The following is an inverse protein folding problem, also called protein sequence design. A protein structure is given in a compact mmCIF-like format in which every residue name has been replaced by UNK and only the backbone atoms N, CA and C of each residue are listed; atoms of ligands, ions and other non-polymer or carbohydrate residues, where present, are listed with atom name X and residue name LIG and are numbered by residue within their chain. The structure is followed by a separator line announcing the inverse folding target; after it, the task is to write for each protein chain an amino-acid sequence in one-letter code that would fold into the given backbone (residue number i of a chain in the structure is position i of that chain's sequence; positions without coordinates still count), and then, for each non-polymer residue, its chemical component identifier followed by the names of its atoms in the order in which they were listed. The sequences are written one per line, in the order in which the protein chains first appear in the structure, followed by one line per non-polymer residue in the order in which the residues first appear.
data_IF_398065521991
#
_entry.id   IF_398065521991
#
_cell.length_a   1.000
_cell.length_b   1.000
_cell.length_c   1.000
_cell.angle_alpha   90.00
_cell.angle_beta   90.00
_cell.angle_gamma   90.00
#
_symmetry.space_group_name_H-M   'P 1'
#
loop_
_entity.id
_entity.type
_entity.pdbx_description
1 polymer ?
#
# COMPACT_ATOMS: atom_id res chain seq x y z
N UNK A 1 26.81 2.50 39.37
CA UNK A 1 25.92 1.27 39.17
C UNK A 1 24.81 1.89 37.93
N UNK A 2 25.64 1.57 36.86
CA UNK A 2 24.73 1.84 35.59
C UNK A 2 23.22 1.38 35.08
N UNK A 3 22.48 2.06 34.99
CA UNK A 3 20.98 1.19 34.90
C UNK A 3 21.06 1.50 33.17
N UNK A 4 20.89 -0.43 32.77
CA UNK A 4 20.66 -0.87 31.88
C UNK A 4 19.16 -0.49 31.30
N UNK A 5 19.57 0.68 30.08
CA UNK A 5 17.67 1.38 30.10
C UNK A 5 17.86 0.15 28.85
N UNK A 6 16.38 -0.97 29.17
CA UNK A 6 15.45 -1.60 28.11
C UNK A 6 15.36 -0.71 26.63
N UNK A 7 16.21 -1.10 25.52
CA UNK A 7 15.84 -0.17 24.28
C UNK A 7 14.67 -0.92 23.64
N UNK A 8 14.01 0.19 23.92
CA UNK A 8 11.96 -0.04 23.32
C UNK A 8 12.71 0.39 21.65
N UNK A 9 12.00 -0.64 21.26
CA UNK A 9 12.40 -0.64 19.69
C UNK A 9 11.83 0.84 18.79
N UNK A 10 12.92 1.22 18.45
CA UNK A 10 12.48 2.73 17.74
C UNK A 10 11.74 2.01 16.47
N UNK A 11 10.67 2.79 15.97
CA UNK A 11 9.50 1.81 14.89
C UNK A 11 10.30 1.79 13.60
N UNK A 12 11.62 2.24 13.74
CA UNK A 12 12.42 2.32 12.55
C UNK A 12 13.37 1.52 11.92
N UNK A 13 13.50 0.05 12.97
CA UNK A 13 14.54 -1.02 12.97
C UNK A 13 14.13 -1.95 12.17
N UNK A 14 14.66 -2.41 11.26
CA UNK A 14 13.95 -3.82 10.45
C UNK A 14 13.35 -4.96 11.48
N UNK A 15 12.62 -6.08 11.06
CA UNK A 15 12.51 -7.59 11.90
C UNK A 15 13.36 -7.85 11.74
N UNK A 16 14.64 -7.99 10.05
CA UNK A 16 15.54 -8.50 9.76
C UNK A 16 16.90 -8.36 11.20
N UNK A 17 17.14 -7.16 11.02
CA UNK A 17 18.11 -6.21 12.10
C UNK A 17 18.15 -6.55 13.30
N UNK A 18 16.21 -6.35 13.86
CA UNK A 18 16.19 -6.38 15.21
C UNK A 18 15.93 -8.21 15.81
N UNK A 19 15.19 -9.14 15.02
CA UNK A 19 15.57 -10.12 15.25
C UNK A 19 16.39 -11.13 16.17
N UNK A 20 18.11 -11.20 15.09
CA UNK A 20 19.17 -11.56 15.86
C UNK A 20 19.20 -11.62 17.28
N UNK A 21 19.10 -10.08 17.49
CA UNK A 21 19.19 -10.05 18.90
C UNK A 21 18.12 -10.17 19.69
N UNK A 22 16.59 -10.40 19.36
CA UNK A 22 15.58 -10.89 20.32
C UNK A 22 15.70 -12.63 20.90
N UNK A 23 16.32 -12.98 19.60
CA UNK A 23 16.98 -14.78 19.74
C UNK A 23 17.61 -14.61 20.71
N UNK A 24 18.76 -13.90 20.63
CA UNK A 24 19.72 -14.04 21.61
C UNK A 24 19.16 -14.06 23.06
N UNK A 25 18.71 -12.82 23.39
CA UNK A 25 17.97 -13.34 24.51
C UNK A 25 17.24 -14.44 25.25
N UNK A 26 17.10 -15.27 24.41
CA UNK A 26 16.43 -16.85 25.03
C UNK A 26 16.84 -17.76 23.73
N UNK A 27 18.29 -17.32 23.63
CA UNK A 27 18.83 -18.80 22.27
C UNK A 27 18.67 -19.96 22.95
N UNK A 28 18.74 -20.32 24.04
CA UNK A 28 18.11 -22.36 24.27
C UNK A 28 17.03 -22.62 23.98
N UNK A 29 15.88 -21.65 24.53
CA UNK A 29 14.31 -22.15 24.34
C UNK A 29 14.00 -21.87 22.81
N UNK A 30 14.58 -20.87 21.98
CA UNK A 30 14.33 -20.73 20.55
C UNK A 30 14.95 -21.71 19.63
N UNK A 31 16.23 -22.41 19.87
CA UNK A 31 16.67 -23.53 19.07
C UNK A 31 16.34 -24.39 19.39
N UNK A 32 15.18 -24.88 20.65
CA UNK A 32 14.40 -25.87 20.86
C UNK A 32 13.28 -25.83 20.55
N UNK A 33 12.49 -24.91 20.58
CA UNK A 33 11.45 -24.59 19.59
C UNK A 33 11.46 -24.75 18.60
N UNK A 34 12.71 -24.44 17.89
CA UNK A 34 12.12 -23.99 16.05
C UNK A 34 13.37 -25.48 15.91
N UNK A 35 13.70 -26.08 16.31
CA UNK A 35 14.40 -27.31 16.57
C UNK A 35 13.10 -28.46 16.36
N UNK A 36 11.58 -28.29 17.07
CA UNK A 36 10.67 -28.90 17.33
C UNK A 36 9.84 -28.69 16.14
N UNK A 37 9.57 -27.10 15.35
CA UNK A 37 9.38 -26.55 14.25
C UNK A 37 9.93 -27.64 13.29
N UNK A 38 11.07 -27.82 12.87
CA UNK A 38 11.37 -28.35 11.49
C UNK A 38 11.36 -30.02 11.58
N UNK A 39 11.28 -30.60 12.45
CA UNK A 39 10.99 -31.65 13.32
C UNK A 39 10.45 -32.65 12.26
N UNK A 40 8.94 -31.95 12.36
CA UNK A 40 7.61 -32.28 11.80
C UNK A 40 7.72 -32.39 10.35
N UNK A 41 9.08 -31.39 9.51
CA UNK A 41 8.87 -31.34 8.48
C UNK A 41 8.73 -30.33 7.49
N UNK A 42 8.66 -30.16 5.87
CA UNK A 42 7.85 -29.10 5.39
C UNK A 42 6.51 -28.92 5.37
N UNK A 43 5.68 -27.47 5.84
CA UNK A 43 4.93 -27.19 6.21
C UNK A 43 4.78 -25.92 6.30
N UNK A 44 3.73 -25.34 5.73
CA UNK A 44 2.69 -23.79 6.16
C UNK A 44 2.30 -24.58 7.55
N UNK A 45 2.81 -22.96 8.72
CA UNK A 45 1.92 -22.82 9.71
C UNK A 45 1.67 -21.34 10.15
N UNK A 46 0.82 -21.21 10.46
CA UNK A 46 0.34 -19.66 11.34
C UNK A 46 0.85 -20.12 12.66
N UNK A 47 0.28 -18.46 12.97
CA UNK A 47 0.94 -18.14 14.46
C UNK A 47 0.40 -19.21 15.66
N UNK A 48 -0.63 -19.40 15.89
CA UNK A 48 -1.44 -20.57 16.99
C UNK A 48 0.05 -21.74 17.05
N UNK A 49 0.17 -22.17 16.00
CA UNK A 49 1.14 -23.24 16.13
C UNK A 49 2.48 -22.83 16.87
N UNK A 50 3.16 -22.05 15.71
CA UNK A 50 3.90 -21.37 16.59
C UNK A 50 4.18 -21.18 17.91
N UNK A 51 2.93 -20.72 18.18
CA UNK A 51 2.65 -20.29 20.06
C UNK A 51 2.45 -21.49 20.90
N UNK A 52 2.14 -22.47 19.93
CA UNK A 52 1.58 -23.96 21.15
C UNK A 52 3.11 -24.71 21.05
N UNK A 53 4.21 -24.54 20.24
CA UNK A 53 5.36 -24.78 20.41
C UNK A 53 6.28 -24.42 21.23
N UNK A 54 6.37 -22.73 21.13
CA UNK A 54 6.94 -22.02 22.20
C UNK A 54 6.21 -22.31 23.90
N UNK A 55 5.13 -22.82 23.66
CA UNK A 55 4.37 -23.02 25.61
C UNK A 55 4.44 -24.64 25.30
N UNK A 56 5.16 -25.40 24.85
CA UNK A 56 5.64 -26.92 24.78
C UNK A 56 6.64 -26.66 25.08
N UNK A 57 7.53 -26.00 24.64
CA UNK A 57 9.32 -25.50 24.86
C UNK A 57 9.28 -24.84 26.31
N UNK A 58 8.77 -23.68 26.42
CA UNK A 58 8.79 -23.03 27.76
C UNK A 58 7.65 -23.37 28.71
N UNK A 59 7.92 -24.68 29.62
CA UNK A 59 7.08 -24.69 30.67
C UNK A 59 6.64 -24.13 31.98
N UNK A 60 8.36 -22.79 32.06
CA UNK A 60 7.64 -22.06 32.90
C UNK A 60 6.98 -20.70 32.54
N UNK A 61 6.07 -20.32 33.36
CA UNK A 61 5.07 -19.61 33.24
C UNK A 61 5.68 -18.16 33.16
N UNK A 62 6.51 -17.85 34.10
CA UNK A 62 7.00 -16.72 33.98
C UNK A 62 7.96 -16.55 32.87
N UNK A 63 9.44 -17.26 32.77
CA UNK A 63 9.94 -17.08 31.78
C UNK A 63 9.32 -16.83 30.36
N UNK A 64 8.39 -17.76 29.63
CA UNK A 64 7.61 -17.37 28.89
C UNK A 64 6.83 -16.29 28.66
N UNK A 65 6.34 -16.03 29.82
CA UNK A 65 5.54 -14.54 29.97
C UNK A 65 6.44 -13.21 29.69
N UNK A 66 7.86 -13.25 30.17
CA UNK A 66 8.91 -12.03 30.13
C UNK A 66 9.34 -12.23 28.77
N UNK A 67 9.81 -13.47 27.96
CA UNK A 67 9.72 -13.22 26.33
C UNK A 67 8.60 -13.27 25.46
N UNK A 68 7.47 -13.18 26.02
CA UNK A 68 6.32 -12.23 25.01
C UNK A 68 6.09 -11.02 25.52
N UNK A 69 6.62 -10.60 26.34
CA UNK A 69 6.74 -9.64 26.43
C UNK A 69 7.76 -8.75 26.13
N UNK A 70 8.61 -9.14 25.67
CA UNK A 70 10.00 -8.63 25.11
C UNK A 70 9.66 -8.51 23.24
N UNK A 71 10.62 -7.88 22.71
CA UNK A 71 10.60 -7.70 21.16
C UNK A 71 10.47 -8.81 20.16
N UNK A 72 10.65 -10.39 20.81
CA UNK A 72 10.81 -11.73 19.94
C UNK A 72 8.87 -11.74 20.16
N UNK A 73 8.39 -11.68 21.43
CA UNK A 73 6.81 -11.60 21.27
C UNK A 73 6.24 -10.67 20.09
N UNK A 74 6.71 -9.22 20.36
CA UNK A 74 6.29 -8.20 19.73
C UNK A 74 6.74 -8.65 18.11
N UNK A 75 7.22 -9.63 17.29
CA UNK A 75 7.66 -9.53 16.49
C UNK A 75 7.09 -11.17 16.10
N UNK A 76 6.89 -11.70 17.02
CA UNK A 76 5.37 -12.97 16.84
C UNK A 76 4.09 -12.80 16.64
N UNK A 77 3.64 -11.56 17.41
CA UNK A 77 2.86 -11.09 17.13
C UNK A 77 1.95 -10.34 16.12
N UNK A 78 2.63 -10.03 15.22
CA UNK A 78 2.75 -9.74 13.64
C UNK A 78 3.12 -10.94 12.95
N UNK A 79 3.69 -11.77 13.62
CA UNK A 79 3.67 -13.32 12.47
C UNK A 79 2.31 -13.02 11.51
N UNK A 80 2.17 -13.14 10.28
CA UNK A 80 0.76 -13.74 9.72
C UNK A 80 0.85 -15.20 9.83
N UNK A 81 2.05 -15.47 9.21
CA UNK A 81 2.17 -17.43 8.76
C UNK A 81 3.85 -17.41 8.92
N UNK A 82 4.50 -18.75 8.77
CA UNK A 82 5.85 -19.33 8.29
C UNK A 82 5.86 -20.62 7.57
N UNK A 83 6.82 -20.76 6.36
CA UNK A 83 6.82 -21.82 6.05
C UNK A 83 8.18 -22.33 6.52
N UNK A 84 7.79 -23.98 7.04
CA UNK A 84 8.78 -24.75 7.59
C UNK A 84 9.51 -25.19 6.06
N UNK A 85 10.62 -25.57 5.87
CA UNK A 85 11.58 -25.92 5.26
C UNK A 85 13.03 -26.06 5.67
N UNK A 86 12.69 -27.45 6.16
CA UNK A 86 13.76 -27.46 7.04
C UNK A 86 15.26 -27.13 6.13
N UNK A 87 16.39 -26.81 7.23
CA UNK A 87 16.49 -26.72 8.21
C UNK A 87 16.18 -24.91 8.65
N UNK A 88 14.96 -24.12 7.80
CA UNK A 88 14.91 -23.20 7.78
C UNK A 88 12.98 -22.64 8.66
N UNK A 89 13.15 -21.92 9.54
CA UNK A 89 11.75 -21.44 9.44
C UNK A 89 12.01 -19.72 9.42
N UNK A 90 10.97 -19.65 7.93
CA UNK A 90 10.70 -18.48 7.25
C UNK A 90 9.03 -17.70 7.69
N UNK A 91 9.56 -16.81 8.42
CA UNK A 91 8.43 -15.97 8.79
C UNK A 91 7.55 -14.56 7.42
N UNK A 92 6.56 -14.55 7.17
CA UNK A 92 5.75 -13.83 7.42
C UNK A 92 5.54 -12.75 8.04
N UNK A 93 6.00 -11.28 8.21
CA UNK A 93 5.79 -10.40 9.21
C UNK A 93 4.95 -9.34 8.79
N UNK A 94 4.18 -8.82 9.22
CA UNK A 94 3.25 -7.78 9.27
C UNK A 94 3.14 -6.58 10.07
N UNK A 95 4.23 -5.90 10.47
CA UNK A 95 4.38 -4.85 11.52
C UNK A 95 3.55 -4.11 11.52
N UNK A 96 3.12 -3.18 10.26
CA UNK A 96 1.70 -2.27 10.52
C UNK A 96 0.82 -2.46 8.36
N UNK A 97 0.14 -2.07 8.84
CA UNK A 97 -0.91 -2.26 7.32
C UNK A 97 0.01 -2.21 6.36
N UNK A 98 -0.46 -2.63 5.44
CA UNK A 98 0.58 -2.34 3.68
C UNK A 98 1.94 -2.31 3.91
N UNK A 99 2.41 -2.93 5.02
CA UNK A 99 4.00 -3.13 4.77
C UNK A 99 4.25 -5.03 5.88
N UNK A 100 5.13 -5.52 5.11
CA UNK A 100 5.52 -6.62 5.19
C UNK A 100 7.31 -6.71 5.16
N UNK A 101 7.42 -7.45 6.04
CA UNK A 101 8.80 -8.05 6.27
C UNK A 101 8.88 -9.65 5.97
N UNK A 102 10.09 -10.06 4.81
CA UNK A 102 10.28 -12.04 5.09
C UNK A 102 11.32 -11.86 5.79
N UNK A 103 11.73 -12.99 6.96
CA UNK A 103 12.75 -13.17 7.26
C UNK A 103 12.94 -14.55 7.60
N UNK A 104 13.97 -14.80 6.99
CA UNK A 104 14.23 -16.73 7.15
C UNK A 104 15.44 -17.11 8.24
N UNK A 105 15.17 -17.58 9.01
CA UNK A 105 15.98 -18.29 10.69
C UNK A 105 16.01 -19.51 10.05
N UNK A 106 17.99 -19.86 10.26
CA UNK A 106 18.18 -21.31 10.61
C UNK A 106 17.80 -22.00 11.74
N UNK A 107 17.17 -22.98 11.51
CA UNK A 107 16.79 -23.61 13.05
C UNK A 107 17.94 -24.13 14.41
N UNK A 108 19.22 -24.30 13.67
CA UNK A 108 20.09 -24.67 14.22
C UNK A 108 21.41 -23.86 14.97
N UNK A 109 21.41 -22.72 13.94
CA UNK A 109 22.31 -21.42 14.88
C UNK A 109 21.52 -20.25 15.07
N UNK A 110 20.65 -20.43 14.31
CA UNK A 110 19.67 -19.12 14.89
C UNK A 110 20.33 -17.95 13.85
N UNK A 111 20.81 -18.23 12.79
CA UNK A 111 21.42 -16.77 11.94
C UNK A 111 19.74 -16.71 11.12
N UNK A 112 19.52 -15.14 11.24
CA UNK A 112 18.53 -14.53 10.85
C UNK A 112 19.11 -14.07 9.49
N UNK A 113 18.05 -14.38 8.43
CA UNK A 113 18.37 -13.79 6.79
C UNK A 113 16.93 -12.59 6.50
N UNK A 114 17.21 -11.66 6.06
CA UNK A 114 16.30 -11.02 5.47
C UNK A 114 16.04 -11.29 4.02
N UNK A 115 14.76 -11.11 3.70
CA UNK A 115 14.82 -11.85 2.48
C UNK A 115 13.35 -11.28 1.36
N UNK A 116 13.63 -11.21 0.03
CA UNK A 116 12.29 -10.81 -0.78
C UNK A 116 10.78 -11.60 -0.51
N UNK A 117 10.06 -10.91 -0.98
CA UNK A 117 8.56 -11.34 -1.21
C UNK A 117 8.68 -12.93 -1.97
N UNK A 118 9.60 -12.97 -3.24
CA UNK A 118 9.64 -13.60 -4.18
C UNK A 118 10.28 -15.36 -3.36
N UNK A 119 11.54 -14.71 -2.85
CA UNK A 119 11.90 -15.90 -2.40
C UNK A 119 11.17 -16.51 -0.95
N UNK A 120 10.20 -15.81 -0.21
CA UNK A 120 9.36 -16.24 0.66
C UNK A 120 8.59 -17.17 0.20
N UNK A 121 8.13 -16.76 -1.18
CA UNK A 121 6.94 -17.54 -1.89
C UNK A 121 7.58 -18.74 -2.74
N UNK A 122 8.63 -18.69 -3.30
CA UNK A 122 9.25 -19.50 -3.05
C UNK A 122 9.63 -20.97 -1.97
N UNK A 123 10.05 -19.87 -1.03
CA UNK A 123 9.57 -21.09 0.15
C UNK A 123 8.42 -21.65 0.34
N UNK A 124 7.44 -20.86 0.18
CA UNK A 124 6.03 -21.58 0.32
C UNK A 124 5.66 -22.59 -0.99
N UNK A 125 6.09 -22.58 -2.14
CA UNK A 125 6.24 -23.62 -3.53
C UNK A 125 6.74 -24.85 -2.75
N UNK A 126 7.69 -24.55 -1.85
CA UNK A 126 9.20 -25.77 -2.07
C UNK A 126 8.51 -26.52 -0.92
N UNK A 127 6.93 -26.04 -0.14
CA UNK A 127 6.47 -27.21 0.85
C UNK A 127 5.46 -28.33 -0.25
N UNK A 128 4.62 -27.57 -1.26
CA UNK A 128 3.91 -28.19 -1.84
C UNK A 128 4.60 -29.16 -3.02
N UNK A 129 5.81 -28.48 -4.18
CA UNK A 129 6.62 -28.88 -5.03
C UNK A 129 7.35 -28.60 -5.37
N UNK A 130 8.56 -29.32 -5.25
CA UNK A 130 9.78 -29.13 -5.39
C UNK A 130 10.37 -28.44 -6.82
N UNK A 131 9.86 -29.33 -7.87
CA UNK A 131 10.18 -28.93 -9.14
C UNK A 131 9.72 -27.51 -9.72
N UNK A 132 8.36 -27.43 -8.83
CA UNK A 132 7.69 -26.32 -9.59
C UNK A 132 8.88 -24.90 -8.84
N UNK A 133 9.01 -24.68 -7.52
CA UNK A 133 9.58 -24.21 -6.98
C UNK A 133 11.44 -23.37 -7.20
N UNK A 134 11.68 -24.58 -7.91
CA UNK A 134 13.13 -24.62 -8.60
C UNK A 134 13.16 -24.45 -10.00
N UNK A 135 11.94 -24.22 -10.64
CA UNK A 135 11.85 -24.08 -12.36
C UNK A 135 12.15 -22.37 -12.48
N UNK A 136 13.30 -22.16 -12.98
CA UNK A 136 13.76 -20.78 -13.69
C UNK A 136 13.38 -20.10 -14.00
N UNK A 137 11.64 -20.90 -14.75
CA UNK A 137 10.75 -20.32 -15.95
C UNK A 137 9.45 -20.06 -15.17
N UNK A 138 9.31 -20.06 -14.16
CA UNK A 138 8.25 -19.70 -13.60
C UNK A 138 7.97 -18.45 -13.29
N UNK A 139 6.55 -18.48 -14.08
CA UNK A 139 5.63 -17.07 -14.67
C UNK A 139 6.03 -16.27 -12.94
N UNK A 140 6.25 -14.95 -13.07
CA UNK A 140 6.35 -13.99 -11.80
C UNK A 140 5.63 -13.04 -12.34
N UNK A 141 4.28 -12.54 -11.68
CA UNK A 141 3.74 -11.37 -11.91
C UNK A 141 4.06 -10.02 -10.88
N UNK A 142 4.87 -8.95 -11.64
CA UNK A 142 5.38 -8.45 -10.82
C UNK A 142 4.24 -6.95 -11.64
N UNK A 143 3.73 -6.27 -10.81
CA UNK A 143 2.74 -5.09 -11.10
C UNK A 143 3.48 -3.65 -10.68
N UNK A 144 4.55 -4.08 -10.00
CA UNK A 144 5.73 -3.13 -9.23
C UNK A 144 6.27 -2.46 -10.41
N UNK A 145 6.64 -3.37 -11.61
CA UNK A 145 7.32 -3.15 -12.68
C UNK A 145 6.72 -2.18 -13.96
N UNK A 146 5.56 -1.39 -13.20
CA UNK A 146 4.58 -0.96 -14.33
C UNK A 146 4.22 0.29 -13.90
N UNK A 147 4.29 0.66 -12.50
CA UNK A 147 3.56 1.97 -11.47
C UNK A 147 4.99 2.71 -11.97
N UNK A 148 5.23 3.56 -12.85
CA UNK A 148 6.45 4.49 -13.07
C UNK A 148 5.36 6.34 -12.57
N UNK A 149 4.27 6.12 -13.34
CA UNK A 149 3.73 7.61 -13.15
C UNK A 149 3.27 7.98 -12.29
N UNK A 150 2.23 7.07 -11.34
CA UNK A 150 1.22 6.65 -10.07
C UNK A 150 2.04 7.34 -8.51
N UNK A 151 2.18 8.30 -8.28
CA UNK A 151 2.62 8.69 -6.77
C UNK A 151 2.16 7.40 -5.72
N UNK A 152 2.89 7.20 -4.65
CA UNK A 152 2.52 6.50 -3.58
C UNK A 152 2.32 7.13 -2.82
N UNK A 153 1.22 6.93 -1.40
CA UNK A 153 1.17 7.21 -0.06
C UNK A 153 2.26 6.18 0.65
N UNK A 154 2.92 6.86 1.38
CA UNK A 154 3.63 5.85 2.53
C UNK A 154 3.43 5.44 3.69
N UNK A 155 2.25 6.20 4.41
CA UNK A 155 1.43 6.16 5.21
C UNK A 155 0.53 5.26 5.64
N UNK A 156 0.40 4.38 6.31
CA UNK A 156 -0.45 3.28 6.57
C UNK A 156 -1.94 3.61 6.90
N UNK A 157 -1.86 4.74 7.80
CA UNK A 157 -2.84 5.86 7.99
C UNK A 157 -3.66 6.21 6.60
N UNK A 158 -3.31 6.50 5.62
CA UNK A 158 -3.36 7.51 4.30
C UNK A 158 -4.33 6.29 3.88
N UNK A 159 -4.20 4.56 4.06
CA UNK A 159 -5.34 3.45 3.39
C UNK A 159 -6.26 4.24 3.08
N UNK A 160 -6.77 4.06 1.91
CA UNK A 160 -8.39 4.22 1.75
C UNK A 160 -8.61 5.80 1.37
N UNK A 161 -7.76 6.82 1.56
CA UNK A 161 -7.68 8.29 1.21
C UNK A 161 -7.17 8.38 -0.45
N UNK A 162 -7.54 7.63 -1.21
CA UNK A 162 -6.74 8.21 -2.74
C UNK A 162 -7.33 9.40 -3.17
N UNK A 163 -8.52 8.88 -2.97
CA UNK A 163 -8.95 10.43 -3.84
C UNK A 163 -8.64 12.01 -3.46
N UNK A 164 -8.12 12.24 -1.76
CA UNK A 164 -7.50 13.36 -1.30
C UNK A 164 -6.16 13.71 -2.13
N UNK A 165 -5.52 12.57 -1.88
CA UNK A 165 -4.06 12.43 -2.80
C UNK A 165 -4.07 12.58 -4.09
N UNK A 166 -4.53 11.80 -4.62
CA UNK A 166 -4.42 12.44 -6.32
C UNK A 166 -5.36 13.84 -6.31
N UNK A 167 -6.34 14.06 -5.60
CA UNK A 167 -7.18 15.56 -6.10
C UNK A 167 -5.95 16.37 -5.63
N UNK A 168 -5.23 16.23 -4.27
CA UNK A 168 -4.01 17.05 -4.47
C UNK A 168 -2.98 17.16 -4.96
N UNK A 169 -2.67 16.09 -5.75
CA UNK A 169 -1.43 15.93 -6.88
C UNK A 169 -2.51 16.95 -8.20
N UNK A 170 -3.30 16.21 -8.87
CA UNK A 170 -3.82 16.74 -9.73
C UNK A 170 -4.09 18.38 -9.80
N UNK A 171 -3.99 19.19 -8.49
CA UNK A 171 -4.66 20.68 -8.29
C UNK A 171 -2.90 21.09 -8.48
N UNK A 172 -1.91 20.39 -7.61
CA UNK A 172 -0.67 21.01 -8.23
C UNK A 172 0.21 20.86 -9.49
N UNK A 173 -0.29 20.20 -10.11
CA UNK A 173 0.07 19.81 -11.65
C UNK A 173 -0.83 20.76 -12.55
N UNK A 174 -2.14 20.83 -12.35
CA UNK A 174 -2.83 21.98 -12.85
C UNK A 174 -2.17 23.83 -12.24
N UNK A 175 -1.96 23.85 -11.52
CA UNK A 175 -1.46 25.07 -11.15
C UNK A 175 0.01 25.53 -11.45
N UNK A 176 0.76 24.46 -11.53
CA UNK A 176 2.29 24.54 -12.59
C UNK A 176 2.41 24.76 -14.08
N UNK A 177 0.91 24.33 -14.85
CA UNK A 177 1.08 24.08 -16.27
C UNK A 177 1.49 25.57 -16.93
N UNK A 178 2.84 26.00 -17.15
CA UNK A 178 2.97 27.11 -17.96
C UNK A 178 3.69 26.74 -19.22
N UNK A 179 2.68 26.68 -20.26
CA UNK A 179 3.14 26.92 -21.86
C UNK A 179 2.82 25.32 -22.21
N UNK A 180 1.31 25.05 -22.75
CA UNK A 180 1.35 24.73 -23.97
C UNK A 180 0.14 23.20 -24.01
N UNK A 181 -0.52 22.98 -22.47
CA UNK A 181 -0.95 21.93 -22.81
C UNK A 181 -1.62 21.83 -21.36
N UNK A 182 -3.26 21.91 -21.87
CA UNK A 182 -4.08 21.98 -20.21
C UNK A 182 -5.22 21.08 -20.24
N UNK A 183 -4.37 20.05 -19.74
CA UNK A 183 -5.50 18.76 -19.84
C UNK A 183 -7.31 19.16 -19.21
N UNK A 184 -7.10 19.38 -18.49
CA UNK A 184 -8.60 20.22 -18.12
C UNK A 184 -9.35 20.66 -19.12
N UNK A 185 -8.42 22.06 -19.85
CA UNK A 185 -9.51 22.45 -20.91
C UNK A 185 -9.53 21.58 -22.12
N UNK A 186 -8.54 20.71 -22.16
CA UNK A 186 -8.96 19.41 -23.44
C UNK A 186 -9.51 18.34 -23.16
N UNK A 187 -9.97 18.31 -21.53
CA UNK A 187 -10.88 17.27 -21.35
C UNK A 187 -12.47 17.65 -21.66
N UNK A 188 -12.62 19.39 -21.30
CA UNK A 188 -13.70 20.09 -21.54
C UNK A 188 -13.92 20.17 -22.74
N UNK A 189 -13.22 20.19 -23.66
CA UNK A 189 -13.67 19.96 -25.39
C UNK A 189 -13.99 19.21 -25.65
N UNK A 190 -13.27 17.68 -25.29
CA UNK A 190 -13.80 16.73 -25.82
C UNK A 190 -14.67 16.11 -25.31
N UNK A 191 -15.61 16.52 -24.21
CA UNK A 191 -16.76 16.16 -23.86
C UNK A 191 -17.96 16.19 -24.45
N UNK A 192 -18.49 15.08 -24.65
CA UNK A 192 -19.28 14.70 -26.13
C UNK A 192 -20.39 13.82 -25.49
N UNK A 193 -21.80 13.70 -25.52
CA UNK A 193 -23.36 12.44 -25.17
C UNK A 193 -23.58 12.32 -26.50
N UNK A 194 -23.92 11.67 -27.43
CA UNK A 194 -24.44 11.30 -28.31
C UNK A 194 -24.66 11.96 -29.66
N UNK A 195 -23.37 12.52 -29.88
CA UNK A 195 -22.92 13.50 -30.59
C UNK A 195 -23.02 14.93 -30.52
N UNK A 196 -23.62 15.01 -28.61
CA UNK A 196 -23.31 16.80 -28.75
C UNK A 196 -22.64 17.01 -27.77
N UNK A 197 -21.79 18.06 -27.87
CA UNK A 197 -21.20 18.52 -27.60
C UNK A 197 -21.40 19.12 -26.27
N UNK A 198 -20.52 19.07 -24.85
CA UNK A 198 -21.06 19.39 -23.75
C UNK A 198 -19.58 20.25 -22.95
N UNK A 199 -20.31 21.22 -21.91
CA UNK A 199 -19.61 22.31 -21.50
C UNK A 199 -18.69 23.30 -22.29
N UNK A 200 -18.06 23.46 -22.82
CA UNK A 200 -17.59 24.43 -23.98
C UNK A 200 -17.71 24.19 -24.89
N UNK A 201 -17.42 25.13 -26.25
CA UNK A 201 -17.07 25.23 -27.54
C UNK A 201 -15.81 24.76 -28.00
N UNK A 202 -15.53 24.45 -29.11
CA UNK A 202 -14.10 24.38 -29.80
C UNK A 202 -13.61 25.82 -29.70
N UNK A 203 -14.54 27.05 -30.29
CA UNK A 203 -13.86 28.29 -29.77
C UNK A 203 -12.93 28.61 -28.53
N UNK A 204 -13.82 28.08 -27.66
CA UNK A 204 -12.77 28.41 -26.41
C UNK A 204 -11.14 27.35 -26.29
N UNK A 205 -10.80 26.96 -27.69
CA UNK A 205 -9.55 25.47 -27.45
C UNK A 205 -8.58 26.70 -26.37
N UNK A 206 -8.41 28.02 -25.65
CA UNK A 206 -7.53 28.37 -24.91
C UNK A 206 -7.74 28.82 -23.85
N UNK A 207 -6.62 28.84 -22.26
CA UNK A 207 -7.04 29.21 -21.08
C UNK A 207 -7.40 30.71 -20.80
N UNK A 208 -6.82 31.52 -21.56
CA UNK A 208 -7.28 33.11 -21.76
C UNK A 208 -8.70 33.32 -22.12
N UNK A 209 -9.40 32.59 -23.38
CA UNK A 209 -10.50 32.34 -23.81
C UNK A 209 -11.37 32.09 -23.40
N UNK A 210 -11.24 31.32 -22.83
CA UNK A 210 -11.95 30.06 -21.78
C UNK A 210 -12.03 31.30 -20.49
N UNK A 211 -10.76 31.74 -19.80
CA UNK A 211 -11.19 32.58 -18.57
C UNK A 211 -11.86 33.41 -18.92
N UNK A 212 -11.77 34.38 -20.39
CA UNK A 212 -12.58 35.72 -20.69
C UNK A 212 -14.32 35.79 -20.89
N UNK A 213 -14.76 34.06 -21.58
CA UNK A 213 -16.03 33.71 -21.71
C UNK A 213 -16.76 33.63 -20.29
N UNK A 214 -15.85 32.81 -19.51
CA UNK A 214 -16.18 32.54 -17.82
C UNK A 214 -16.51 33.59 -16.84
N UNK A 215 -15.89 34.56 -17.19
CA UNK A 215 -16.08 36.15 -16.68
C UNK A 215 -17.16 36.74 -17.44
N UNK A 216 -17.30 36.76 -18.20
CA UNK A 216 -19.17 37.34 -19.01
C UNK A 216 -19.47 36.63 -18.62
N UNK A 217 -19.82 35.32 -18.22
CA UNK A 217 -20.90 34.17 -18.35
C UNK A 217 -21.34 34.59 -16.81
N UNK A 218 -20.38 34.66 -15.92
CA UNK A 218 -20.38 34.87 -14.22
C UNK A 218 -21.40 36.16 -14.00
N UNK A 219 -21.09 37.56 -14.93
CA UNK A 219 -21.35 38.91 -14.52
C UNK A 219 -23.04 38.78 -15.36
N UNK A 220 -23.11 38.01 -16.35
CA UNK A 220 -24.63 37.88 -16.88
C UNK A 220 -25.48 36.83 -16.05
N UNK A 221 -24.80 35.68 -15.69
CA UNK A 221 -25.95 34.72 -14.69
C UNK A 221 -26.51 35.27 -13.65
N UNK A 222 -24.93 36.24 -12.99
CA UNK A 222 -25.27 37.09 -11.74
C UNK A 222 -26.66 38.14 -11.47
N UNK A 223 -26.85 38.07 -12.62
CA UNK A 223 -28.19 39.63 -12.60
C UNK A 223 -29.06 38.77 -12.80
N UNK A 224 -29.20 37.42 -13.25
CA UNK A 224 -30.51 36.53 -12.95
C UNK A 224 -31.13 36.39 -11.60
N UNK A 225 -32.06 36.08 -11.31
CA UNK A 225 -32.80 35.28 -10.05
C UNK A 225 -32.52 34.11 -9.47
N UNK A 226 -31.68 33.31 -8.43
CA UNK A 226 -31.47 32.23 -8.23
C UNK A 226 -31.74 30.75 -8.98
N UNK A 227 -33.47 31.11 -9.14
CA UNK A 227 -34.09 30.27 -9.62
C UNK A 227 -34.86 30.08 -11.08
N UNK A 228 -33.96 30.97 -11.73
CA UNK A 228 -34.47 31.41 -12.92
C UNK A 228 -33.60 29.99 -14.33
N UNK A 229 -34.95 29.31 -14.23
CA UNK A 229 -34.23 28.26 -15.40
C UNK A 229 -33.29 28.45 -16.31
N UNK A 230 -32.36 27.85 -16.55
CA UNK A 230 -31.28 27.64 -17.93
C UNK A 230 -31.93 28.53 -19.30
N UNK A 231 -33.03 27.54 -19.69
CA UNK A 231 -33.74 28.21 -21.10
C UNK A 231 -34.23 29.55 -21.35
N UNK A 232 -34.43 29.75 -19.69
CA UNK A 232 -34.89 31.81 -20.22
C UNK A 232 -33.66 32.45 -20.22
N UNK A 233 -31.88 31.77 -20.17
CA UNK A 233 -31.02 32.96 -20.32
C UNK A 233 -30.16 32.08 -21.19
N UNK A 234 -30.50 30.95 -22.01
CA UNK A 234 -30.00 30.28 -23.18
C UNK A 234 -29.84 31.22 -24.45
N UNK A 235 -29.79 32.56 -23.88
CA UNK A 235 -29.39 33.47 -25.27
C UNK A 235 -27.83 33.10 -25.75
N UNK A 236 -28.09 34.04 -26.83
CA UNK A 236 -26.59 33.98 -28.43
C UNK A 236 -25.68 34.28 -27.72
N UNK A 237 -25.34 34.71 -26.41
CA UNK A 237 -23.55 35.64 -25.82
C UNK A 237 -23.08 34.50 -24.87
N UNK A 238 -24.13 33.43 -24.15
CA UNK A 238 -23.56 32.91 -23.35
C UNK A 238 -23.33 31.00 -24.45
N UNK A 239 -24.50 30.95 -25.32
CA UNK A 239 -24.75 29.50 -26.05
C UNK A 239 -23.12 29.65 -27.41
N UNK A 240 -22.79 31.51 -27.84
CA UNK A 240 -21.79 31.20 -28.43
C UNK A 240 -20.32 30.51 -27.50
N UNK A 241 -20.26 30.40 -26.45
CA UNK A 241 -18.98 30.29 -25.16
C UNK A 241 -19.04 28.58 -25.20
N UNK A 242 -20.19 28.71 -24.25
CA UNK A 242 -20.45 27.52 -23.36
C UNK A 242 -21.67 26.78 -23.32
N UNK A 243 -21.85 25.15 -23.61
CA UNK A 243 -22.43 24.00 -23.88
C UNK A 243 -23.39 23.92 -22.83
N UNK A 244 -24.44 24.62 -22.25
CA UNK A 244 -25.00 24.27 -20.86
C UNK A 244 -25.94 23.72 -20.85
N UNK A 245 -27.22 22.47 -22.19
CA UNK A 245 -28.02 21.98 -22.50
C UNK A 245 -28.18 21.47 -20.73
N UNK A 246 -29.65 21.44 -20.71
CA UNK A 246 -29.98 20.65 -19.29
C UNK A 246 -29.15 19.33 -18.91
N UNK A 247 -28.92 18.69 -18.53
CA UNK A 247 -28.25 17.62 -17.50
C UNK A 247 -29.81 17.06 -17.34
N UNK A 248 -30.52 17.07 -17.67
CA UNK A 248 -31.31 15.71 -17.85
C UNK A 248 -30.61 14.57 -18.15
N UNK A 249 -29.51 13.91 -17.37
CA UNK A 249 -28.78 12.56 -17.81
C UNK A 249 -28.54 11.98 -16.68
N UNK A 250 -29.66 12.05 -15.41
CA UNK A 250 -29.42 11.24 -14.46
C UNK A 250 -31.24 10.66 -15.00
#
# INVERSE_FOLDING_TARGET
MASTSSSALKRSDSIADSMPDALKQSRFHMKKCFAGLVANGKRLVRLNHIMEEVEKTIEDKNERKKLLEGLLGYILSCTQEAAIVPPYVVFAVRPNPGFWEYVKVNADDLQVDGIEASDYLKCKELVFDEKWASDENALEIDFGAIDFTTPHMALSSSIGNGLDFTTRILTSRLTESSHCENPLLDYLLSLNHQGENLMIKDTLNTIPKLQKALTIAEAYVSAHHKDTPYQNFENRSISNSFIFRSMYFI
#
